data_IF_597220235328
#
_entry.id   IF_597220235328
#
_cell.length_a   1.000
_cell.length_b   1.000
_cell.length_c   1.000
_cell.angle_alpha   90.00
_cell.angle_beta   90.00
_cell.angle_gamma   90.00
#
_symmetry.space_group_name_H-M   'P 1'
#
loop_
_entity.id
_entity.type
_entity.pdbx_description
1 polymer ?
#
# COMPACT_ATOMS: atom_id res chain seq x y z
N UNK A 1 -3.75 6.01 24.82
CA UNK A 1 -4.03 6.05 23.05
C UNK A 1 -4.19 7.61 23.46
N UNK A 2 -4.45 8.39 22.55
CA UNK A 2 -5.15 9.85 22.43
C UNK A 2 -6.00 9.40 21.44
N UNK A 3 -7.19 9.33 21.37
CA UNK A 3 -8.32 8.78 20.49
C UNK A 3 -7.97 9.90 19.34
N UNK A 4 -7.68 8.66 18.55
CA UNK A 4 -7.69 9.65 16.95
C UNK A 4 -8.81 10.20 16.40
N UNK A 5 -9.06 11.08 15.81
CA UNK A 5 -10.24 12.07 15.28
C UNK A 5 -10.86 10.79 14.28
N UNK A 6 -12.02 11.33 14.43
CA UNK A 6 -13.20 10.55 13.69
C UNK A 6 -12.94 11.17 12.37
N UNK A 7 -12.78 12.55 12.09
CA UNK A 7 -12.57 13.43 10.71
C UNK A 7 -11.04 12.48 10.05
N UNK A 8 -10.44 12.85 10.89
CA UNK A 8 -9.00 12.02 9.95
C UNK A 8 -9.08 10.52 9.61
N UNK A 9 -10.10 9.89 10.38
CA UNK A 9 -10.10 8.27 10.00
C UNK A 9 -10.93 8.45 9.01
N UNK A 10 -11.97 9.16 8.86
CA UNK A 10 -12.94 9.56 7.56
C UNK A 10 -11.77 9.95 6.30
N UNK A 11 -10.97 11.06 6.33
CA UNK A 11 -10.29 11.32 5.36
C UNK A 11 -9.16 10.29 5.05
N UNK A 12 -8.51 9.40 5.56
CA UNK A 12 -7.92 8.18 5.01
C UNK A 12 -8.28 7.08 4.66
N UNK A 13 -9.62 7.38 4.64
CA UNK A 13 -10.65 6.10 4.13
C UNK A 13 -10.58 6.61 2.49
N UNK A 14 -11.37 7.95 2.86
CA UNK A 14 -11.30 8.58 1.82
C UNK A 14 -10.43 8.48 0.44
N UNK A 15 -9.57 9.10 1.03
CA UNK A 15 -7.80 8.75 0.40
C UNK A 15 -8.25 7.45 -0.34
N UNK A 16 -8.58 6.44 0.47
CA UNK A 16 -7.95 4.93 0.07
C UNK A 16 -9.32 4.81 -1.24
N UNK A 17 -10.00 5.25 -0.83
CA UNK A 17 -11.23 4.62 -1.68
C UNK A 17 -10.96 5.78 -3.58
N UNK A 18 -10.64 7.22 -3.00
CA UNK A 18 -10.68 8.09 -4.25
C UNK A 18 -9.31 7.72 -4.75
N UNK A 19 -7.97 6.54 -4.73
CA UNK A 19 -6.74 6.65 -5.13
C UNK A 19 -6.89 4.99 -5.72
N UNK A 20 -7.85 4.20 -5.65
CA UNK A 20 -7.57 2.67 -6.24
C UNK A 20 -9.16 2.36 -6.39
N UNK A 21 -9.04 1.81 -7.97
CA UNK A 21 -10.47 0.63 -8.17
C UNK A 21 -10.55 -0.57 -7.76
N UNK A 22 -11.32 -0.61 -7.02
CA UNK A 22 -11.68 -1.80 -6.35
C UNK A 22 -12.31 -3.32 -7.20
N UNK A 23 -12.20 -3.23 -8.46
CA UNK A 23 -12.58 -3.70 -9.73
C UNK A 23 -11.46 -4.26 -10.55
N UNK A 24 -10.19 -3.06 -10.33
CA UNK A 24 -9.23 -3.27 -10.80
C UNK A 24 -8.27 -4.31 -10.36
N UNK A 25 -7.51 -5.05 -11.45
CA UNK A 25 -6.30 -5.80 -10.77
C UNK A 25 -5.07 -5.61 -11.96
N UNK A 26 -3.92 -5.70 -10.80
CA UNK A 26 -2.83 -5.99 -11.71
C UNK A 26 -3.08 -6.95 -12.16
N UNK A 27 -1.44 -7.09 -14.09
CA UNK A 27 -1.06 -6.29 -13.97
C UNK A 27 -1.56 -4.83 -14.88
N UNK A 28 -2.94 -4.25 -14.72
CA UNK A 28 -3.75 -3.42 -15.21
C UNK A 28 -3.09 -1.94 -14.03
N UNK A 29 -3.30 -0.86 -14.12
CA UNK A 29 -3.65 0.52 -13.40
C UNK A 29 -4.15 0.46 -12.64
N UNK A 30 -4.12 0.27 -11.53
CA UNK A 30 -5.33 0.25 -10.46
C UNK A 30 -5.95 1.32 -9.72
N UNK A 31 -4.50 2.57 -9.47
CA UNK A 31 -4.54 3.56 -9.28
C UNK A 31 -5.96 4.76 -10.00
N UNK A 32 -6.36 5.15 -9.55
CA UNK A 32 -7.30 6.32 -9.87
C UNK A 32 -6.51 7.96 -9.49
N UNK A 33 -7.08 9.01 -10.89
CA UNK A 33 -6.64 10.22 -10.41
C UNK A 33 -5.16 10.32 -11.08
N UNK A 34 -4.13 11.68 -10.38
CA UNK A 34 -2.99 11.62 -11.32
C UNK A 34 -2.06 10.70 -10.48
N UNK A 35 -0.83 10.58 -10.42
CA UNK A 35 0.13 10.39 -9.61
C UNK A 35 1.08 9.70 -10.56
N UNK A 36 2.42 10.63 -10.13
CA UNK A 36 3.64 10.88 -10.42
C UNK A 36 4.56 9.85 -10.96
N UNK A 37 4.67 8.74 -9.51
CA UNK A 37 5.59 7.60 -9.77
C UNK A 37 4.65 6.92 -9.08
N UNK A 38 5.24 5.51 -9.37
CA UNK A 38 5.10 3.83 -8.70
C UNK A 38 6.05 3.06 -8.53
N UNK A 39 6.39 2.53 -7.32
CA UNK A 39 7.29 1.93 -6.91
C UNK A 39 6.77 0.17 -6.55
N UNK A 40 7.57 -0.29 -6.37
CA UNK A 40 7.29 -1.90 -6.09
C UNK A 40 7.63 -2.38 -5.04
N UNK A 41 7.15 -3.48 -4.46
CA UNK A 41 7.35 -4.45 -3.28
C UNK A 41 7.09 -5.54 -3.23
N UNK A 42 7.81 -7.05 -2.56
CA UNK A 42 6.78 -8.01 -1.99
C UNK A 42 5.21 -7.47 -1.46
N UNK A 43 4.23 -8.45 -1.14
CA UNK A 43 2.96 -7.87 -0.61
C UNK A 43 3.71 -8.34 1.15
N UNK A 44 4.30 -9.17 1.21
CA UNK A 44 4.69 -9.40 2.63
C UNK A 44 5.52 -7.97 3.09
N UNK A 45 6.28 -7.06 2.72
CA UNK A 45 6.11 -5.94 3.38
C UNK A 45 5.35 -5.20 4.10
N UNK A 46 3.82 -5.28 3.44
CA UNK A 46 2.93 -4.89 3.64
C UNK A 46 2.15 -5.66 5.42
N UNK A 47 2.30 -6.22 5.55
CA UNK A 47 2.17 -7.43 6.75
C UNK A 47 3.27 -7.32 7.52
N UNK A 48 4.62 -7.52 7.38
CA UNK A 48 5.89 -7.40 8.29
C UNK A 48 6.05 -6.40 8.98
N UNK A 49 7.27 -6.47 10.04
CA UNK A 49 7.43 -5.60 11.00
C UNK A 49 7.70 -3.82 10.63
N UNK A 50 8.15 -4.15 9.81
CA UNK A 50 8.99 -2.48 8.75
C UNK A 50 7.61 -1.84 8.58
N UNK A 51 6.28 -2.27 8.11
CA UNK A 51 5.59 -1.47 7.33
C UNK A 51 4.64 -0.39 8.68
N UNK A 52 4.53 -0.42 9.66
CA UNK A 52 4.47 0.60 10.82
C UNK A 52 4.97 1.77 10.94
N UNK A 53 6.88 0.99 10.90
CA UNK A 53 7.46 2.52 10.81
C UNK A 53 7.92 2.80 9.44
N UNK A 54 7.29 2.54 8.35
CA UNK A 54 7.69 3.31 6.83
C UNK A 54 6.29 4.34 6.66
N UNK A 55 5.01 3.95 6.79
CA UNK A 55 3.78 4.15 7.16
C UNK A 55 3.79 5.81 8.29
N UNK A 56 4.43 5.36 9.60
CA UNK A 56 4.59 6.54 10.26
C UNK A 56 5.38 7.15 9.63
N UNK A 57 6.35 7.19 8.91
CA UNK A 57 7.99 8.14 8.81
C UNK A 57 6.88 9.17 7.63
N UNK A 58 6.05 8.36 5.90
CA UNK A 58 5.30 8.42 5.28
C UNK A 58 4.38 9.70 5.24
N UNK A 59 3.71 9.17 6.57
CA UNK A 59 2.49 10.14 7.11
C UNK A 59 3.48 11.49 8.27
N UNK A 60 4.81 11.46 8.77
CA UNK A 60 5.00 12.35 8.94
C UNK A 60 5.64 13.30 8.60
N UNK A 61 6.20 12.86 6.89
CA UNK A 61 6.36 13.46 5.95
C UNK A 61 5.80 14.43 5.25
N UNK A 62 4.73 13.77 4.85
CA UNK A 62 3.68 14.72 4.37
C UNK A 62 2.67 15.88 5.55
N UNK A 63 3.22 15.24 6.93
CA UNK A 63 2.08 16.02 7.72
C UNK A 63 0.76 15.46 8.06
N UNK A 64 0.48 14.12 7.52
CA UNK A 64 -0.71 13.56 7.80
C UNK A 64 -0.76 12.75 9.60
N UNK A 65 -1.91 12.46 10.02
CA UNK A 65 -1.86 11.88 11.76
C UNK A 65 -2.65 10.72 11.46
N UNK A 66 -2.81 9.90 11.09
CA UNK A 66 -3.55 8.72 10.30
C UNK A 66 -3.08 7.91 9.17
N UNK A 67 -3.33 6.45 9.26
CA UNK A 67 -3.20 6.02 7.86
C UNK A 67 -4.43 4.91 8.06
N UNK A 68 -4.99 4.23 7.40
CA UNK A 68 -5.69 3.53 6.69
C UNK A 68 -5.36 2.46 6.01
N UNK A 69 -5.45 1.04 6.45
CA UNK A 69 -5.32 0.28 5.73
C UNK A 69 -6.37 -0.71 5.58
N UNK A 70 -6.68 -0.78 4.39
CA UNK A 70 -8.19 -1.18 4.16
C UNK A 70 -8.50 -2.40 3.48
N UNK A 71 -8.99 -3.50 3.90
CA UNK A 71 -9.35 -4.91 3.07
C UNK A 71 -10.13 -4.58 1.95
N UNK A 72 -10.38 -4.54 0.73
CA UNK A 72 -10.59 -4.41 -0.02
C UNK A 72 -11.81 -5.20 -0.75
N UNK A 73 -11.70 -6.79 -0.33
CA UNK A 73 -11.83 -8.10 -0.01
C UNK A 73 -13.78 -7.80 0.99
N UNK A 74 -13.22 -7.53 1.90
CA UNK A 74 -14.04 -7.33 2.82
C UNK A 74 -14.59 -6.02 3.50
N UNK A 75 -14.43 -4.84 2.43
CA UNK A 75 -15.02 -3.45 2.47
C UNK A 75 -16.20 -3.11 1.25
N UNK A 76 -17.41 -2.82 1.75
CA UNK A 76 -17.95 -3.01 0.79
C UNK A 76 -18.11 -1.40 0.68
N UNK A 77 -17.85 -0.35 -0.90
CA UNK A 77 -17.53 0.84 -0.94
C UNK A 77 -18.44 1.99 -0.54
N UNK A 78 -19.92 1.51 0.29
CA UNK A 78 -21.11 2.16 0.57
C UNK A 78 -20.93 2.76 2.12
N UNK A 79 -19.93 1.80 2.85
CA UNK A 79 -20.52 1.44 4.54
C UNK A 79 -19.22 2.00 5.04
N UNK A 80 -18.88 3.54 5.18
CA UNK A 80 -17.88 4.04 6.32
C UNK A 80 -17.62 2.98 7.69
N UNK A 81 -18.35 2.77 8.16
CA UNK A 81 -19.10 2.54 9.83
C UNK A 81 -18.71 0.69 10.03
N UNK A 82 -18.75 0.14 8.70
CA UNK A 82 -18.80 -1.59 8.52
C UNK A 82 -17.13 -1.48 7.64
N UNK A 83 -16.52 -0.51 7.19
CA UNK A 83 -15.16 -1.34 6.73
C UNK A 83 -14.07 -2.02 7.47
N UNK A 84 -13.84 -2.42 6.85
CA UNK A 84 -12.84 -3.81 7.46
C UNK A 84 -11.45 -3.07 6.85
N UNK A 85 -10.93 -2.31 8.39
CA UNK A 85 -9.84 -1.04 8.24
C UNK A 85 -8.96 -0.94 9.73
N UNK A 86 -7.87 -1.01 9.39
CA UNK A 86 -6.83 -0.94 10.70
C UNK A 86 -6.23 0.37 10.02
N UNK A 87 -6.43 1.33 11.64
CA UNK A 87 -5.92 2.38 11.21
C UNK A 87 -4.43 2.65 12.36
N UNK A 88 -3.39 3.30 11.57
CA UNK A 88 -2.38 3.49 12.11
C UNK A 88 -2.31 4.70 12.19
N UNK A 89 -1.94 4.88 13.52
CA UNK A 89 -1.68 6.35 14.31
C UNK A 89 0.09 6.42 14.25
N UNK A 90 0.65 7.69 14.64
CA UNK A 90 2.62 7.87 15.06
C UNK A 90 2.64 6.69 16.51
N UNK A 91 1.50 6.29 17.61
CA UNK A 91 1.82 5.93 18.28
C UNK A 91 1.67 4.27 18.04
N UNK A 92 1.10 3.54 17.25
CA UNK A 92 0.69 2.67 16.39
C UNK A 92 2.27 1.68 16.89
N UNK A 93 2.64 0.77 17.66
CA UNK A 93 3.89 -0.14 17.68
C UNK A 93 3.74 -1.17 16.55
N UNK A 94 4.74 -1.79 16.13
CA UNK A 94 4.30 -2.94 15.48
C UNK A 94 3.73 -4.53 16.18
N UNK A 95 3.82 -4.07 17.71
CA UNK A 95 3.41 -5.85 18.49
C UNK A 95 2.04 -5.41 17.57
N UNK A 96 1.45 -4.19 18.12
CA UNK A 96 -0.02 -3.73 18.35
C UNK A 96 -0.62 -4.10 16.81
N UNK A 97 0.17 -3.59 15.59
CA UNK A 97 -0.49 -3.87 14.01
C UNK A 97 -0.05 -5.43 13.67
N UNK A 98 0.94 -6.15 14.36
CA UNK A 98 0.41 -7.74 14.13
C UNK A 98 -0.50 -8.33 14.85
N UNK A 99 -0.75 -8.26 16.20
CA UNK A 99 -2.08 -8.60 16.71
C UNK A 99 -3.39 -8.06 15.94
N UNK A 100 -3.41 -6.75 15.20
CA UNK A 100 -4.87 -6.40 14.43
C UNK A 100 -4.67 -7.13 13.48
N UNK A 101 -3.62 -7.37 12.58
CA UNK A 101 -3.38 -8.12 11.57
C UNK A 101 -3.92 -9.79 11.67
N UNK A 102 -3.41 -10.30 12.85
CA UNK A 102 -3.99 -11.85 13.55
C UNK A 102 -5.20 -11.89 14.32
N UNK A 103 -5.83 -10.53 14.83
CA UNK A 103 -7.24 -10.68 15.05
C UNK A 103 -8.52 -11.18 14.07
N UNK A 104 -9.08 -12.42 15.11
CA UNK A 104 -9.58 -13.28 14.79
C UNK A 104 -9.07 -14.77 14.37
N UNK A 105 -8.25 -14.48 14.27
CA UNK A 105 -7.38 -15.95 14.23
C UNK A 105 -6.72 -16.74 12.58
N UNK A 106 -6.31 -17.96 12.31
CA UNK A 106 -6.14 -18.20 11.38
C UNK A 106 -7.36 -18.13 10.40
N UNK A 107 -9.06 -18.26 10.43
CA UNK A 107 -10.42 -17.69 9.51
C UNK A 107 -10.26 -16.85 9.52
N UNK A 108 -9.97 -15.55 9.81
CA UNK A 108 -10.24 -14.32 9.94
C UNK A 108 -9.51 -12.93 9.99
N UNK A 109 -8.17 -13.67 10.26
CA UNK A 109 -6.93 -12.44 10.28
C UNK A 109 -6.29 -12.64 9.40
N UNK A 110 -6.62 -11.33 8.83
CA UNK A 110 -5.56 -10.82 7.66
C UNK A 110 -4.32 -10.98 7.09
N UNK A 111 -3.60 -11.38 8.32
CA UNK A 111 -2.19 -12.21 8.26
C UNK A 111 -2.31 -13.36 7.42
N UNK A 112 -3.24 -14.23 7.73
CA UNK A 112 -3.41 -15.51 6.96
C UNK A 112 -4.07 -15.12 5.48
N UNK A 113 -5.16 -14.38 5.16
CA UNK A 113 -5.88 -14.44 4.32
C UNK A 113 -5.24 -13.74 2.86
N UNK A 114 -5.86 -14.88 1.91
CA UNK A 114 -5.13 -14.06 0.53
C UNK A 114 -6.05 -13.09 -0.23
N UNK A 115 -6.29 -11.56 0.01
CA UNK A 115 -6.97 -10.73 -0.25
C UNK A 115 -6.35 -9.71 -0.68
N UNK A 116 -7.37 -8.42 -0.96
CA UNK A 116 -6.51 -7.36 -1.64
C UNK A 116 -6.52 -6.59 -0.54
N UNK A 117 -5.39 -5.28 -0.58
CA UNK A 117 -5.41 -4.02 0.62
C UNK A 117 -5.10 -2.56 -0.33
N UNK A 118 -5.38 -1.56 0.00
CA UNK A 118 -4.79 -0.48 0.07
C UNK A 118 -4.72 0.46 1.44
N UNK A 119 -3.85 1.33 1.46
CA UNK A 119 -3.24 2.05 2.68
C UNK A 119 -3.29 3.83 2.38
N UNK A 120 -3.65 4.15 2.52
CA UNK A 120 -2.93 5.94 2.07
C UNK A 120 -3.58 6.53 3.45
N UNK A 121 -3.09 7.99 3.60
CA UNK A 121 -3.39 8.48 5.13
C UNK A 121 -4.28 9.57 4.74
N UNK A 122 -4.43 10.28 6.06
CA UNK A 122 -5.26 11.81 5.92
C UNK A 122 -4.81 12.78 5.27
N UNK A 123 -3.32 12.87 4.86
CA UNK A 123 -3.13 13.70 3.89
C UNK A 123 -2.90 13.37 2.16
N UNK A 124 -3.00 12.16 1.68
CA UNK A 124 -3.18 11.78 0.84
C UNK A 124 -2.00 11.99 -0.16
N UNK A 125 -0.30 12.04 -0.31
CA UNK A 125 0.33 11.90 -0.84
C UNK A 125 1.22 10.80 -1.75
N UNK A 126 0.55 9.37 -0.80
CA UNK A 126 1.07 8.62 -1.14
C UNK A 126 -0.04 7.40 -0.79
N UNK A 127 -0.03 6.59 -1.87
CA UNK A 127 -1.30 5.37 -1.77
C UNK A 127 -0.15 3.87 -2.15
N UNK A 128 -0.52 3.27 -1.21
CA UNK A 128 0.39 1.59 -1.58
C UNK A 128 -1.25 0.54 -1.67
N UNK A 129 -0.99 0.23 -2.82
CA UNK A 129 -1.91 -1.15 -3.10
C UNK A 129 -1.36 -2.12 -3.03
N UNK A 130 -1.92 -3.52 -2.68
CA UNK A 130 -1.44 -4.80 -2.75
C UNK A 130 -2.25 -6.15 -2.98
N UNK A 131 -1.94 -6.82 -3.42
CA UNK A 131 -2.32 -7.86 -3.84
C UNK A 131 -1.42 -9.63 -3.38
N UNK A 132 -2.29 -9.77 -2.14
CA UNK A 132 -1.66 -11.11 -1.34
C UNK A 132 -1.06 -12.01 -2.59
N UNK A 133 -2.48 -12.43 -3.05
CA UNK A 133 -2.54 -13.56 -4.37
C UNK A 133 -1.00 -13.85 -5.31
N UNK A 134 -0.33 -12.23 -5.61
CA UNK A 134 0.43 -12.52 -6.56
C UNK A 134 1.92 -11.79 -6.03
N UNK A 135 1.59 -11.70 -4.28
CA UNK A 135 2.96 -11.11 -3.97
C UNK A 135 3.65 -9.77 -4.30
N UNK A 136 2.63 -9.18 -4.69
CA UNK A 136 3.15 -8.00 -5.22
C UNK A 136 1.94 -6.44 -4.58
N UNK A 137 2.85 -5.59 -3.73
CA UNK A 137 2.59 -4.17 -3.71
C UNK A 137 2.96 -2.93 -4.47
N UNK A 138 2.34 -2.24 -4.41
CA UNK A 138 2.84 -0.70 -5.47
C UNK A 138 2.45 0.00 -4.75
N UNK A 139 3.14 1.25 -4.75
CA UNK A 139 3.40 2.64 -3.96
C UNK A 139 2.84 3.54 -5.21
N UNK A 140 1.85 4.18 -4.82
CA UNK A 140 1.71 5.18 -5.81
C UNK A 140 2.22 6.83 -5.14
N UNK A 141 3.02 7.77 -5.82
CA UNK A 141 3.55 8.87 -4.75
C UNK A 141 2.60 10.46 -6.28
N UNK A 142 2.37 11.15 -5.62
CA UNK A 142 1.27 11.89 -6.25
C UNK A 142 2.39 13.00 -7.13
N UNK A 143 3.51 13.14 -6.24
CA UNK A 143 4.94 13.77 -7.00
C UNK A 143 5.96 13.45 -7.59
N UNK A 144 6.63 13.36 -8.45
CA UNK A 144 7.91 12.50 -8.51
C UNK A 144 8.79 12.89 -7.80
N UNK A 145 9.22 14.04 -7.18
CA UNK A 145 9.81 15.21 -6.17
C UNK A 145 10.06 14.50 -4.66
N UNK A 146 8.16 13.69 -4.87
CA UNK A 146 8.37 12.74 -2.77
C UNK A 146 9.39 11.88 -3.10
N UNK A 147 9.87 10.92 -4.05
CA UNK A 147 10.46 10.11 -4.19
C UNK A 147 11.94 10.40 -3.24
N UNK A 148 12.43 11.62 -3.61
CA UNK A 148 13.64 12.09 -2.48
C UNK A 148 13.44 12.33 -0.92
N UNK A 149 11.98 13.01 -0.76
CA UNK A 149 11.69 13.21 0.36
C UNK A 149 11.03 12.17 1.12
N UNK A 150 10.81 10.75 0.43
CA UNK A 150 10.39 9.25 0.98
C UNK A 150 11.53 8.64 1.19
N UNK A 151 12.56 8.75 0.45
CA UNK A 151 13.63 7.67 0.27
C UNK A 151 13.49 7.13 1.37
N UNK A 152 13.95 7.13 2.87
CA UNK A 152 13.50 6.67 3.97
C UNK A 152 12.93 5.87 4.07
N UNK A 153 11.95 6.08 4.28
CA UNK A 153 10.52 5.27 4.28
C UNK A 153 10.44 4.37 3.14
N UNK A 154 10.31 4.60 1.90
CA UNK A 154 10.24 3.60 0.58
C UNK A 154 11.48 2.57 0.87
N UNK A 155 13.09 3.07 1.14
CA UNK A 155 13.76 1.92 1.62
C UNK A 155 13.42 0.92 2.86
N UNK A 156 12.95 1.34 3.77
CA UNK A 156 12.23 0.33 4.81
C UNK A 156 11.11 -0.93 4.05
N UNK A 157 10.86 -0.39 3.07
CA UNK A 157 9.94 -1.66 2.27
C UNK A 157 10.30 -2.14 1.20
N UNK A 158 11.65 -1.80 1.04
CA UNK A 158 12.24 -2.11 -0.15
C UNK A 158 12.20 -1.66 -1.94
N UNK A 159 11.54 -0.64 -1.72
CA UNK A 159 10.48 -0.53 -2.55
C UNK A 159 11.67 0.20 -4.12
N UNK A 160 10.76 -0.48 -5.31
CA UNK A 160 11.68 0.06 -6.24
C UNK A 160 10.98 0.63 -7.70
N UNK A 161 11.70 0.80 -8.65
CA UNK A 161 10.90 0.96 -9.87
C UNK A 161 10.64 -0.35 -10.24
N UNK A 162 9.81 -0.77 -11.21
CA UNK A 162 9.07 -2.29 -11.63
C UNK A 162 10.61 -2.73 -12.57
N UNK A 163 11.10 -1.63 -13.58
CA UNK A 163 12.14 -1.98 -14.30
C UNK A 163 13.19 -2.38 -13.97
N UNK A 164 13.31 -1.94 -12.19
CA UNK A 164 14.62 -2.87 -11.64
C UNK A 164 14.21 -4.30 -11.61
N UNK A 165 12.96 -4.92 -10.77
CA UNK A 165 12.99 -6.04 -10.29
C UNK A 165 12.43 -6.77 -11.40
N UNK A 166 12.39 -6.62 -12.41
CA UNK A 166 11.93 -7.48 -13.21
C UNK A 166 13.03 -8.31 -13.70
N UNK A 167 12.90 -9.57 -14.55
CA UNK A 167 14.10 -10.14 -14.99
C UNK A 167 14.78 -9.33 -16.42
N UNK A 168 16.23 -9.28 -16.03
CA UNK A 168 17.10 -8.34 -16.49
C UNK A 168 17.25 -6.98 -16.25
N UNK A 169 16.44 -6.69 -15.36
CA UNK A 169 16.66 -5.53 -14.58
C UNK A 169 18.37 -5.15 -13.33
N UNK A 170 18.36 -4.34 -13.14
CA UNK A 170 19.28 -4.27 -12.07
C UNK A 170 19.50 -5.04 -10.59
N UNK A 171 18.22 -5.45 -10.62
CA UNK A 171 17.57 -5.93 -8.95
C UNK A 171 16.96 -6.58 -8.96
N UNK A 172 16.85 -7.86 -9.87
CA UNK A 172 15.58 -8.75 -9.75
C UNK A 172 15.34 -9.31 -8.59
N UNK A 173 14.12 -9.19 -8.12
CA UNK A 173 13.51 -10.05 -7.67
C UNK A 173 12.48 -10.74 -7.59
N UNK A 174 12.24 -11.84 -6.95
CA UNK A 174 11.00 -12.62 -6.61
C UNK A 174 9.59 -11.65 -6.04
N UNK A 175 8.32 -11.96 -6.35
CA UNK A 175 8.02 -12.21 -7.58
C UNK A 175 8.31 -11.94 -8.88
N UNK A 176 9.02 -10.46 -9.22
CA UNK A 176 8.93 -10.04 -10.34
C UNK A 176 9.87 -10.31 -11.65
N UNK A 177 10.75 -10.98 -10.96
CA UNK A 177 12.13 -11.52 -11.88
C UNK A 177 11.22 -12.89 -12.45
N UNK A 178 10.31 -13.66 -11.98
CA UNK A 178 9.30 -14.43 -12.42
C UNK A 178 8.07 -14.92 -12.99
N UNK A 179 7.68 -13.33 -13.60
CA UNK A 179 6.38 -12.80 -13.69
C UNK A 179 6.39 -13.52 -15.50
N UNK A 180 5.55 -14.16 -15.71
CA UNK A 180 4.99 -14.39 -17.23
C UNK A 180 5.30 -13.11 -18.30
N UNK A 181 5.50 -13.41 -19.02
CA UNK A 181 5.84 -12.08 -20.02
C UNK A 181 5.08 -11.41 -20.30
N UNK A 182 3.64 -11.33 -19.88
CA UNK A 182 2.42 -10.55 -20.29
C UNK A 182 2.37 -9.96 -19.05
N UNK A 183 2.28 -10.43 -18.24
CA UNK A 183 2.37 -9.82 -16.65
C UNK A 183 3.33 -8.42 -16.62
N UNK A 184 4.91 -9.17 -17.01
CA UNK A 184 5.86 -8.01 -16.63
C UNK A 184 5.73 -6.91 -17.85
N UNK A 185 5.29 -6.84 -19.54
CA UNK A 185 4.54 -6.31 -19.97
C UNK A 185 3.96 -5.35 -19.32
N UNK A 186 2.68 -5.44 -19.41
CA UNK A 186 1.71 -5.05 -18.40
C UNK A 186 1.83 -4.24 -17.23
N UNK A 187 2.83 -4.71 -16.33
CA UNK A 187 3.15 -3.80 -15.62
C UNK A 187 4.17 -2.77 -15.47
N UNK A 188 4.71 -2.53 -16.84
CA UNK A 188 5.84 -1.89 -17.52
C UNK A 188 5.05 -0.52 -18.35
N UNK A 189 3.94 -1.04 -18.82
CA UNK A 189 3.43 -0.67 -19.87
C UNK A 189 2.04 0.43 -18.79
N UNK A 190 1.62 -0.31 -17.88
CA UNK A 190 0.88 0.58 -16.54
C UNK A 190 1.69 1.44 -16.07
N UNK A 191 2.77 0.98 -15.50
CA UNK A 191 3.83 1.87 -14.04
C UNK A 191 5.41 2.17 -14.35
N UNK A 192 4.93 1.78 -15.22
CA UNK A 192 6.65 2.37 -15.89
C UNK A 192 7.07 3.22 -16.35
N UNK A 193 7.88 4.14 -15.66
CA UNK A 193 8.57 5.21 -16.41
C UNK A 193 6.95 6.33 -16.32
N UNK A 194 6.45 6.51 -14.80
CA UNK A 194 5.10 7.14 -14.80
C UNK A 194 6.05 8.88 -15.28
N UNK A 195 4.82 9.66 -15.87
CA UNK A 195 4.35 10.46 -16.79
C UNK A 195 5.64 11.62 -16.81
#
# INVERSE_FOLDING_TARGET
MKKISAGARLAAFENVTESVSFDTLLPSLVFTGAWGKFLFCESDRIFGAHFVGAVTELMRLEGGTVACLVNLDLTSVLEFERVAAIYVDRAMTTEQYIDALQSGGPESGWLYRVDRYACASDAGSWCIYCEKSNDVAVIALRDSSDVDRFRGALAQLWAKPIEELVDGGTSPLFPFDKLVPDWRKGLIDAYGNGP
#
